data_IF_956175019215
#
_entry.id   IF_956175019215
#
_cell.length_a   1.000
_cell.length_b   1.000
_cell.length_c   1.000
_cell.angle_alpha   90.00
_cell.angle_beta   90.00
_cell.angle_gamma   90.00
#
_symmetry.space_group_name_H-M   'P 1'
#
loop_
_entity.id
_entity.type
_entity.pdbx_description
1 polymer ?
#
# COMPACT_ATOMS: atom_id res chain seq x y z
N UNK A 1 -47.67 -29.04 23.92
CA UNK A 1 -46.60 -29.88 23.23
C UNK A 1 -46.43 -28.86 22.25
N UNK A 2 -46.92 -27.53 21.74
CA UNK A 2 -46.37 -26.34 20.63
C UNK A 2 -45.28 -25.31 21.15
N UNK A 3 -45.99 -24.61 22.38
CA UNK A 3 -45.05 -23.69 23.12
C UNK A 3 -43.78 -24.28 23.95
N UNK A 4 -43.82 -25.99 24.31
CA UNK A 4 -42.23 -26.27 24.51
C UNK A 4 -41.31 -26.47 23.32
N UNK A 5 -42.01 -26.45 22.56
CA UNK A 5 -41.24 -26.49 21.20
C UNK A 5 -40.46 -25.44 20.69
N UNK A 6 -41.35 -23.69 20.93
CA UNK A 6 -41.20 -22.43 20.29
C UNK A 6 -40.19 -22.48 21.61
N UNK A 7 -40.07 -22.86 22.92
CA UNK A 7 -39.16 -22.11 24.26
C UNK A 7 -37.76 -22.70 23.91
N UNK A 8 -38.07 -23.91 23.59
CA UNK A 8 -35.91 -24.56 22.97
C UNK A 8 -35.91 -23.99 22.05
N UNK A 9 -36.50 -23.49 20.84
CA UNK A 9 -36.10 -22.89 19.66
C UNK A 9 -35.27 -21.44 20.19
N UNK A 10 -36.60 -21.29 20.59
CA UNK A 10 -35.46 -19.61 21.15
C UNK A 10 -34.58 -19.82 21.98
N UNK A 11 -34.46 -20.63 22.80
CA UNK A 11 -33.31 -20.49 23.77
C UNK A 11 -31.99 -21.34 22.63
N UNK A 12 -32.49 -21.64 21.70
CA UNK A 12 -31.02 -22.16 21.37
C UNK A 12 -30.66 -20.86 19.76
N UNK A 13 -31.92 -20.35 19.38
CA UNK A 13 -31.61 -18.92 18.81
C UNK A 13 -30.58 -17.97 19.12
N UNK A 14 -31.14 -17.71 20.95
CA UNK A 14 -30.19 -17.05 21.77
C UNK A 14 -28.77 -17.53 22.09
N UNK A 15 -28.95 -18.67 21.96
CA UNK A 15 -27.40 -19.24 22.47
C UNK A 15 -26.93 -19.06 21.36
N UNK A 16 -27.01 -19.21 20.08
CA UNK A 16 -26.33 -18.71 19.10
C UNK A 16 -26.13 -17.48 18.85
N UNK A 17 -27.14 -16.65 18.77
CA UNK A 17 -26.68 -14.96 18.44
C UNK A 17 -25.67 -14.63 19.73
N UNK A 18 -25.66 -15.25 20.78
CA UNK A 18 -24.45 -14.91 22.10
C UNK A 18 -23.23 -15.47 21.72
N UNK A 19 -23.50 -17.01 20.98
CA UNK A 19 -22.28 -17.19 20.65
C UNK A 19 -21.45 -16.75 19.48
N UNK A 20 -22.38 -16.21 18.68
CA UNK A 20 -22.02 -15.75 17.27
C UNK A 20 -20.93 -14.09 17.70
N UNK A 21 -21.79 -13.59 18.45
CA UNK A 21 -21.21 -12.12 19.11
C UNK A 21 -20.15 -12.16 19.90
N UNK A 22 -19.72 -13.89 20.34
CA UNK A 22 -18.37 -13.70 21.09
C UNK A 22 -17.38 -14.49 19.95
N UNK A 23 -17.51 -14.94 18.96
CA UNK A 23 -16.39 -15.32 18.03
C UNK A 23 -16.67 -13.79 17.11
N UNK A 24 -17.30 -12.90 17.24
CA UNK A 24 -16.83 -11.84 16.45
C UNK A 24 -15.76 -10.80 16.65
N UNK A 25 -16.29 -10.55 18.52
CA UNK A 25 -15.64 -10.04 19.13
C UNK A 25 -14.38 -10.35 18.99
N UNK A 26 -14.31 -11.87 19.11
CA UNK A 26 -12.96 -12.39 18.96
C UNK A 26 -11.78 -12.49 17.96
N UNK A 27 -13.18 -12.28 17.01
CA UNK A 27 -12.58 -11.67 15.49
C UNK A 27 -12.04 -10.38 15.27
N UNK A 28 -13.20 -9.70 16.20
CA UNK A 28 -11.99 -8.02 15.91
C UNK A 28 -11.04 -7.54 16.73
N UNK A 29 -10.29 -8.52 17.59
CA UNK A 29 -8.76 -8.38 17.66
C UNK A 29 -7.79 -9.77 17.12
N UNK A 30 -8.65 -9.78 15.82
CA UNK A 30 -7.37 -10.93 14.73
C UNK A 30 -7.25 -9.89 13.56
N UNK A 31 -8.53 -9.50 13.12
CA UNK A 31 -9.04 -8.80 11.81
C UNK A 31 -10.14 -7.62 12.24
N UNK A 32 -9.94 -6.34 12.34
CA UNK A 32 -11.13 -5.44 11.92
C UNK A 32 -10.67 -4.49 10.90
N UNK A 33 -11.14 -4.72 9.70
CA UNK A 33 -11.04 -4.01 8.42
C UNK A 33 -11.84 -2.15 8.81
N UNK A 34 -11.26 -1.91 8.58
CA UNK A 34 -12.16 0.19 8.69
C UNK A 34 -12.60 -0.02 6.85
N UNK A 35 -13.88 1.09 7.28
CA UNK A 35 -14.84 1.42 6.18
C UNK A 35 -13.12 2.12 5.20
N UNK A 36 -13.45 1.65 3.85
CA UNK A 36 -13.36 2.52 2.82
C UNK A 36 -13.83 3.58 2.01
N UNK A 37 -13.17 4.66 1.76
CA UNK A 37 -13.67 5.53 1.56
C UNK A 37 -12.77 5.74 -0.21
N UNK A 38 -14.11 5.34 -1.17
CA UNK A 38 -13.14 6.06 -2.72
C UNK A 38 -13.34 7.35 -3.23
N UNK A 39 -11.83 7.72 -3.54
CA UNK A 39 -11.45 9.39 -3.99
C UNK A 39 -10.76 9.28 -5.04
N UNK A 40 -11.53 8.84 -6.25
CA UNK A 40 -11.13 8.91 -7.73
C UNK A 40 -10.58 9.73 -8.45
N UNK A 41 -10.65 11.12 -8.05
CA UNK A 41 -9.77 12.42 -7.89
C UNK A 41 -8.83 12.89 -7.13
N UNK A 42 -9.09 12.19 -5.98
CA UNK A 42 -8.22 12.45 -4.76
C UNK A 42 -6.74 12.07 -4.64
N UNK A 43 -5.63 12.70 -3.69
CA UNK A 43 -4.02 12.39 -3.72
C UNK A 43 -3.67 10.87 -3.96
N UNK A 44 -4.76 9.99 -3.41
CA UNK A 44 -4.81 8.59 -3.45
C UNK A 44 -5.97 8.03 -4.26
N UNK A 45 -6.37 6.65 -4.15
CA UNK A 45 -7.45 6.19 -4.66
C UNK A 45 -8.32 5.85 -3.78
N UNK A 46 -8.28 6.23 -2.88
CA UNK A 46 -9.16 5.71 -1.44
C UNK A 46 -8.14 6.06 0.09
N UNK A 47 -8.90 6.37 0.66
CA UNK A 47 -8.48 6.38 2.06
C UNK A 47 -9.64 5.55 3.53
N UNK A 48 -9.27 4.59 4.54
CA UNK A 48 -9.35 4.27 5.13
C UNK A 48 -10.67 5.57 6.04
N UNK A 49 -11.28 5.19 6.70
CA UNK A 49 -12.21 5.70 7.63
C UNK A 49 -11.86 6.03 9.17
N UNK A 50 -11.89 7.78 8.90
CA UNK A 50 -10.71 8.62 9.37
C UNK A 50 -10.83 8.55 11.37
N UNK A 51 -9.87 8.16 11.98
CA UNK A 51 -9.89 8.11 13.19
C UNK A 51 -10.12 6.95 13.98
N UNK A 52 -10.76 5.63 12.87
CA UNK A 52 -10.63 4.52 13.44
C UNK A 52 -9.33 3.51 13.66
N UNK A 53 -9.90 2.37 14.34
CA UNK A 53 -8.46 1.34 14.61
C UNK A 53 -8.65 0.22 13.37
N UNK A 54 -7.59 0.34 12.71
CA UNK A 54 -6.87 -0.85 12.02
C UNK A 54 -6.82 -1.86 12.33
N UNK A 55 -6.97 -3.52 12.52
CA UNK A 55 -6.35 -4.85 13.72
C UNK A 55 -6.49 -5.67 11.79
N UNK A 56 -4.81 -5.59 11.64
CA UNK A 56 -4.94 -6.84 10.55
C UNK A 56 -3.93 -8.26 11.13
N UNK A 57 -4.36 -9.18 10.88
CA UNK A 57 -3.77 -10.31 11.31
C UNK A 57 -3.71 -11.64 10.06
N UNK A 58 -4.39 -11.04 9.35
CA UNK A 58 -4.49 -12.58 8.47
C UNK A 58 -2.96 -12.70 7.77
N UNK A 59 -2.27 -11.45 7.46
CA UNK A 59 -0.78 -11.07 6.93
C UNK A 59 0.14 -10.51 7.97
N UNK A 60 0.53 -10.64 8.66
CA UNK A 60 1.44 -10.36 10.06
C UNK A 60 0.55 -10.22 10.76
N UNK A 61 1.13 -9.18 11.75
CA UNK A 61 0.44 -8.63 12.95
C UNK A 61 0.25 -6.86 12.66
N UNK A 62 -0.72 -6.68 12.09
CA UNK A 62 -0.81 -5.00 12.64
C UNK A 62 -1.85 -4.13 13.83
N UNK A 63 -1.78 -3.03 14.29
CA UNK A 63 -2.84 -2.55 15.03
C UNK A 63 -2.43 -0.97 14.95
N UNK A 64 -3.57 0.01 13.91
CA UNK A 64 -3.24 1.57 13.94
C UNK A 64 -4.36 1.97 13.74
N UNK A 65 -4.17 2.97 14.07
CA UNK A 65 -4.86 4.33 14.53
C UNK A 65 -4.56 4.78 13.14
N UNK A 66 -5.84 4.82 12.67
CA UNK A 66 -5.89 5.87 11.33
C UNK A 66 -6.05 7.20 11.64
N UNK A 67 -5.30 8.12 10.83
CA UNK A 67 -5.37 9.24 11.03
C UNK A 67 -6.39 10.31 10.89
N UNK A 68 -6.53 11.58 10.83
CA UNK A 68 -7.98 12.45 10.68
C UNK A 68 -8.17 12.56 9.16
N UNK A 69 -7.15 12.20 8.39
CA UNK A 69 -7.53 11.91 6.77
C UNK A 69 -7.63 10.88 5.95
N UNK A 70 -7.80 9.78 7.02
CA UNK A 70 -7.92 8.34 7.05
C UNK A 70 -6.45 7.31 6.08
N UNK A 71 -5.15 8.00 6.60
CA UNK A 71 -3.70 7.23 6.41
C UNK A 71 -3.68 6.79 7.66
N UNK A 72 -2.54 5.86 7.42
CA UNK A 72 -1.41 5.42 8.21
C UNK A 72 -0.72 6.30 8.83
N UNK A 73 -0.66 7.12 9.68
CA UNK A 73 0.47 8.28 9.76
C UNK A 73 0.15 7.90 11.74
N UNK A 74 0.85 7.31 12.26
CA UNK A 74 0.89 7.41 13.94
C UNK A 74 1.40 8.52 14.39
N UNK A 75 2.33 9.27 13.76
CA UNK A 75 3.08 10.43 14.62
C UNK A 75 3.25 11.29 13.94
N UNK A 76 2.08 12.00 12.52
CA UNK A 76 2.83 12.48 11.38
C UNK A 76 1.41 13.29 11.14
N UNK A 77 1.50 14.69 11.28
CA UNK A 77 0.89 15.85 10.64
C UNK A 77 0.89 15.95 8.90
N UNK A 78 -0.18 16.76 8.54
CA UNK A 78 -0.33 16.69 7.21
C UNK A 78 0.36 18.31 7.00
N UNK A 79 0.85 19.05 7.87
CA UNK A 79 0.85 20.36 7.69
C UNK A 79 2.79 20.42 7.59
N UNK A 80 2.59 19.56 8.55
CA UNK A 80 4.24 19.81 9.29
C UNK A 80 5.06 18.60 7.65
N UNK A 81 4.34 18.19 6.68
CA UNK A 81 4.95 17.10 5.96
C UNK A 81 5.90 17.47 5.00
N UNK A 82 7.08 17.23 4.98
CA UNK A 82 8.28 17.39 4.18
C UNK A 82 8.42 16.67 2.66
N UNK A 83 8.16 15.05 2.83
CA UNK A 83 8.57 13.91 2.23
C UNK A 83 6.81 13.35 2.61
N UNK A 84 6.76 13.64 1.17
CA UNK A 84 5.21 12.77 0.56
C UNK A 84 5.81 11.38 0.01
N UNK A 85 5.01 9.97 0.53
CA UNK A 85 5.17 8.84 0.49
C UNK A 85 3.64 8.24 -0.57
N UNK A 86 3.94 8.40 -1.10
CA UNK A 86 2.81 7.52 -2.33
C UNK A 86 3.49 5.87 -2.59
N UNK A 87 2.51 5.20 -3.09
CA UNK A 87 2.82 3.83 -3.34
C UNK A 87 1.53 2.65 -2.83
N UNK A 88 1.72 1.90 -2.73
CA UNK A 88 0.69 0.46 -2.56
C UNK A 88 0.56 0.02 -1.14
N UNK A 89 -0.11 -1.40 -1.11
CA UNK A 89 -0.30 -1.63 0.02
C UNK A 89 1.51 -1.99 0.83
N UNK A 90 2.30 -2.08 0.51
CA UNK A 90 3.90 -2.16 0.80
C UNK A 90 4.30 -0.84 1.34
N UNK A 91 3.83 0.24 0.50
CA UNK A 91 4.17 1.88 1.73
C UNK A 91 3.23 1.72 2.62
N UNK A 92 1.70 1.15 2.64
CA UNK A 92 0.70 1.63 3.25
C UNK A 92 0.99 0.95 4.63
N UNK A 93 1.66 -0.42 4.77
CA UNK A 93 1.84 -1.03 6.08
C UNK A 93 1.04 -1.90 7.09
N UNK A 94 0.13 -2.06 6.43
CA UNK A 94 -1.47 -2.33 7.75
C UNK A 94 -0.95 -3.80 8.24
N UNK A 95 0.09 -4.39 7.71
CA UNK A 95 0.64 -5.83 8.32
C UNK A 95 1.60 -5.43 9.69
N UNK A 96 1.68 -4.28 9.84
CA UNK A 96 2.87 -4.40 10.78
C UNK A 96 2.60 -3.24 11.95
N UNK A 97 2.86 -3.64 13.19
CA UNK A 97 2.71 -2.78 14.37
C UNK A 97 2.81 -1.31 13.88
N UNK A 98 2.19 -0.43 14.55
CA UNK A 98 2.16 1.05 13.94
C UNK A 98 3.63 1.37 14.58
N UNK A 99 3.88 2.48 13.39
CA UNK A 99 5.20 2.89 13.95
C UNK A 99 6.34 2.07 12.63
N UNK A 100 6.36 1.35 12.42
CA UNK A 100 7.41 -0.07 12.07
C UNK A 100 7.30 0.33 10.25
N UNK A 101 6.51 0.87 9.51
CA UNK A 101 6.16 0.80 8.27
C UNK A 101 7.72 1.89 7.90
N UNK A 102 8.37 1.97 7.01
CA UNK A 102 9.39 2.80 6.13
C UNK A 102 9.01 4.47 6.53
N UNK A 103 7.85 4.89 5.78
CA UNK A 103 7.49 6.07 6.51
C UNK A 103 8.17 6.35 7.90
N UNK A 104 7.07 5.83 8.88
CA UNK A 104 7.38 5.96 10.46
C UNK A 104 8.88 6.01 11.02
N UNK A 105 9.46 5.06 10.48
CA UNK A 105 11.47 4.88 10.40
C UNK A 105 12.11 6.15 9.97
N UNK A 106 11.42 6.65 8.76
CA UNK A 106 11.85 8.18 8.23
C UNK A 106 11.58 9.07 9.27
N UNK A 107 10.64 9.21 9.84
CA UNK A 107 9.76 10.25 10.94
C UNK A 107 10.93 10.23 12.11
N UNK A 108 11.50 8.60 12.27
CA UNK A 108 12.22 8.82 13.25
C UNK A 108 13.43 9.02 13.55
N UNK A 109 14.07 9.21 12.18
CA UNK A 109 15.36 9.17 12.12
C UNK A 109 15.49 10.86 12.22
N UNK A 110 14.32 11.47 11.47
CA UNK A 110 14.72 13.38 11.34
C UNK A 110 14.00 13.48 12.23
N UNK A 111 13.07 13.01 12.95
CA UNK A 111 13.08 13.55 14.57
C UNK A 111 14.25 13.95 15.56
N UNK A 112 15.34 13.18 15.48
CA UNK A 112 16.33 12.97 16.01
C UNK A 112 17.60 14.59 15.51
N UNK A 113 17.11 14.73 14.15
CA UNK A 113 18.09 15.88 14.19
C UNK A 113 17.61 17.50 14.23
N UNK A 114 18.42 18.45 13.81
CA UNK A 114 17.89 19.74 13.80
C UNK A 114 17.63 20.22 12.74
N UNK A 115 16.08 20.47 12.54
CA UNK A 115 14.88 20.30 11.36
C UNK A 115 14.24 19.18 11.47
N UNK A 116 13.34 19.23 11.58
CA UNK A 116 12.29 17.90 11.68
C UNK A 116 11.48 17.88 10.18
N UNK A 117 12.16 17.13 9.66
CA UNK A 117 11.14 17.06 8.10
C UNK A 117 10.30 15.16 8.70
N UNK A 118 8.95 16.02 8.60
CA UNK A 118 7.97 14.43 8.85
C UNK A 118 7.40 14.10 6.98
N UNK A 119 7.63 13.02 6.99
CA UNK A 119 6.97 11.81 6.34
C UNK A 119 5.79 11.81 6.15
N UNK A 120 5.13 11.52 5.35
CA UNK A 120 3.62 11.54 5.37
C UNK A 120 3.00 10.49 4.13
N UNK A 121 2.64 9.30 4.68
CA UNK A 121 1.93 8.25 4.17
C UNK A 121 0.54 8.33 3.73
N UNK A 122 0.33 8.37 2.11
CA UNK A 122 -0.75 8.20 1.23
C UNK A 122 -0.87 6.98 0.91
N UNK A 123 -0.19 6.57 0.74
CA UNK A 123 -0.01 4.78 0.23
C UNK A 123 -1.48 4.21 0.53
N UNK A 124 -2.20 3.53 -0.71
CA UNK A 124 -3.25 2.82 -0.37
C UNK A 124 -3.12 1.73 -1.29
N UNK A 125 -3.77 0.21 -0.61
CA UNK A 125 -3.71 -0.76 -1.05
C UNK A 125 -4.50 -1.23 -2.54
N UNK A 126 -3.61 -1.81 -2.90
CA UNK A 126 -3.64 -1.97 -4.75
C UNK A 126 -3.36 -0.70 -5.42
N UNK A 127 -3.04 -0.15 -4.90
CA UNK A 127 -1.96 1.39 -5.98
C UNK A 127 -1.16 1.10 -6.26
N UNK A 128 -1.28 0.57 -8.13
CA UNK A 128 -0.34 0.14 -9.13
C UNK A 128 0.46 1.75 -9.23
N UNK A 129 1.15 1.45 -10.15
CA UNK A 129 1.90 2.89 -11.00
C UNK A 129 0.86 3.43 -11.83
N UNK A 130 -0.34 3.24 -13.03
CA UNK A 130 -1.22 3.36 -12.95
C UNK A 130 -1.55 4.47 -12.51
N UNK A 131 -2.00 4.00 -11.48
CA UNK A 131 -2.90 4.23 -10.27
C UNK A 131 -1.86 6.06 -9.87
N UNK A 132 -0.96 5.53 -9.39
CA UNK A 132 0.14 6.57 -9.23
C UNK A 132 0.26 7.39 -9.91
N UNK A 133 0.06 7.35 -11.07
CA UNK A 133 0.51 8.63 -12.14
C UNK A 133 -1.36 9.08 -12.43
N UNK A 134 -2.44 8.77 -12.34
CA UNK A 134 -3.49 9.18 -12.44
C UNK A 134 -3.70 10.04 -10.90
N UNK A 135 -3.29 9.59 -9.90
CA UNK A 135 -3.23 10.30 -8.60
C UNK A 135 -2.14 11.35 -8.51
N UNK A 136 -0.91 11.35 -8.86
CA UNK A 136 -0.02 12.29 -8.76
C UNK A 136 -0.20 13.82 -8.85
N UNK A 137 -1.02 14.48 -9.70
CA UNK A 137 -1.42 16.07 -9.78
C UNK A 137 -2.24 16.62 -8.51
N UNK A 138 -3.19 15.44 -7.97
CA UNK A 138 -4.06 15.36 -6.55
C UNK A 138 -3.03 15.55 -5.41
N UNK A 139 -1.76 14.89 -5.76
CA UNK A 139 -0.98 14.45 -5.01
C UNK A 139 0.06 15.74 -4.29
N UNK A 140 0.60 16.00 -5.46
CA UNK A 140 0.97 17.53 -5.46
C UNK A 140 0.30 18.55 -5.17
N UNK A 141 -1.20 19.00 -5.45
CA UNK A 141 -2.10 19.69 -5.26
C UNK A 141 -2.05 19.77 -3.53
N UNK A 142 -2.58 18.86 -3.26
CA UNK A 142 -3.03 18.92 -1.58
C UNK A 142 -1.84 18.93 -1.03
N UNK A 143 -0.32 18.54 -1.18
CA UNK A 143 1.21 18.56 -0.17
C UNK A 143 2.20 19.70 -1.26
N UNK A 144 1.54 20.95 -1.00
CA UNK A 144 2.50 22.35 -1.65
C UNK A 144 3.72 22.35 -0.91
N UNK A 145 3.64 21.72 0.28
CA UNK A 145 4.80 21.91 1.27
C UNK A 145 6.10 20.90 0.79
N UNK A 146 5.55 19.61 0.33
CA UNK A 146 6.46 18.62 0.00
C UNK A 146 7.70 19.28 -0.59
N UNK A 147 9.19 18.52 -0.07
CA UNK A 147 10.24 19.20 -0.61
C UNK A 147 11.07 18.10 -1.12
N UNK A 148 10.15 16.58 -0.93
CA UNK A 148 10.43 15.26 -1.49
C UNK A 148 9.30 14.66 -1.53
N UNK A 149 9.36 13.83 -2.77
CA UNK A 149 7.87 12.72 -3.14
C UNK A 149 8.69 11.10 -3.36
N UNK A 150 8.08 10.40 -2.65
CA UNK A 150 8.80 8.54 -2.67
C UNK A 150 7.46 8.17 -3.07
N UNK A 151 7.53 7.34 -4.78
CA UNK A 151 6.91 6.52 -4.93
C UNK A 151 7.23 4.86 -5.14
N UNK A 152 6.64 4.26 -4.12
CA UNK A 152 6.78 3.15 -4.49
C UNK A 152 6.25 1.81 -5.27
N UNK A 153 6.80 1.47 -5.70
CA UNK A 153 6.49 0.45 -6.51
C UNK A 153 6.97 -0.84 -6.57
N UNK A 154 6.17 -2.21 -7.15
CA UNK A 154 7.10 -3.30 -7.70
C UNK A 154 6.94 -4.36 -8.40
N UNK A 155 6.31 -3.72 -9.77
CA UNK A 155 6.19 -4.25 -10.82
C UNK A 155 6.08 -2.48 -12.33
N UNK A 156 6.75 -2.79 -13.21
CA UNK A 156 6.32 -1.75 -14.00
C UNK A 156 5.65 -2.68 -15.44
N UNK A 157 5.48 -3.81 -15.50
CA UNK A 157 5.35 -4.48 -16.54
C UNK A 157 3.69 -4.27 -16.21
N UNK A 158 3.16 -3.70 -17.20
CA UNK A 158 1.84 -2.94 -17.56
C UNK A 158 1.49 -2.78 -18.71
N UNK A 159 0.10 -2.92 -19.02
CA UNK A 159 -0.34 -3.08 -20.08
C UNK A 159 -0.88 -1.50 -20.83
N UNK A 160 -0.86 -1.76 -21.85
CA UNK A 160 -0.76 -0.22 -22.88
C UNK A 160 -2.30 0.45 -22.15
N UNK A 161 -3.32 -0.35 -22.05
CA UNK A 161 -4.77 0.15 -21.77
C UNK A 161 -4.69 0.94 -20.70
N UNK A 162 -3.52 0.43 -19.37
CA UNK A 162 -3.49 0.54 -18.35
C UNK A 162 -3.09 1.99 -18.19
N UNK A 163 -2.27 2.26 -19.09
CA UNK A 163 -1.14 3.66 -18.94
C UNK A 163 -1.72 4.15 -20.21
N UNK A 164 -2.27 3.87 -20.89
CA UNK A 164 -3.16 5.18 -21.79
C UNK A 164 -4.24 5.77 -20.79
N UNK A 165 -5.34 4.79 -20.15
CA UNK A 165 -6.12 5.56 -19.38
C UNK A 165 -5.32 6.19 -18.53
N UNK A 166 -4.27 5.84 -17.46
CA UNK A 166 -4.04 6.96 -16.62
C UNK A 166 -3.03 8.14 -17.08
N UNK A 167 -2.42 8.06 -18.19
CA UNK A 167 -1.99 9.43 -18.92
C UNK A 167 -3.39 10.23 -19.03
N UNK A 168 -4.73 9.69 -19.62
CA UNK A 168 -5.51 10.72 -20.50
C UNK A 168 -6.38 10.72 -18.63
N UNK A 169 -6.61 10.67 -17.64
CA UNK A 169 -7.24 10.50 -16.47
C UNK A 169 -6.01 11.80 -15.41
N UNK A 170 -4.48 11.56 -15.82
CA UNK A 170 -4.25 12.70 -15.29
C UNK A 170 -4.29 14.07 -15.92
N UNK A 171 -4.07 14.14 -16.83
CA UNK A 171 -4.66 15.70 -17.46
C UNK A 171 -5.74 16.29 -16.53
N UNK A 172 -6.97 15.16 -16.12
CA UNK A 172 -8.55 15.48 -16.09
C UNK A 172 -8.57 15.85 -14.50
N UNK A 173 -7.93 17.11 -13.94
CA UNK A 173 -8.24 17.08 -12.65
C UNK A 173 -9.57 17.86 -12.65
N UNK A 174 -10.55 16.36 -11.88
CA UNK A 174 -12.20 16.97 -11.73
C UNK A 174 -12.30 16.69 -10.55
N UNK A 175 -12.50 18.47 -9.67
CA UNK A 175 -13.30 18.22 -8.19
C UNK A 175 -14.50 17.42 -8.60
N UNK A 176 -14.60 16.50 -7.49
CA UNK A 176 -15.93 15.14 -7.28
C UNK A 176 -15.86 14.62 -6.39
N UNK A 177 -16.16 15.45 -4.74
CA UNK A 177 -16.00 14.97 -3.72
C UNK A 177 -17.45 13.83 -4.02
N UNK A 178 -17.28 12.55 -4.05
CA UNK A 178 -18.75 11.69 -4.19
C UNK A 178 -18.90 11.35 -2.95
N UNK A 179 -19.98 11.66 -3.07
CA UNK A 179 -20.71 11.57 -1.61
C UNK A 179 -20.97 9.77 -1.49
N UNK A 180 -20.99 8.97 -0.09
CA UNK A 180 -21.13 7.80 -0.09
C UNK A 180 -22.71 7.53 0.18
N UNK A 181 -22.88 6.91 -1.02
CA UNK A 181 -24.65 6.56 -1.04
C UNK A 181 -25.01 5.67 0.62
N UNK A 182 -26.22 5.34 0.95
CA UNK A 182 -26.62 4.63 1.92
C UNK A 182 -26.31 2.45 1.99
N UNK A 183 -26.28 2.71 1.26
CA UNK A 183 -25.60 1.24 0.59
C UNK A 183 -24.82 0.84 1.06
N UNK A 184 -23.47 2.31 0.60
CA UNK A 184 -22.19 2.40 0.66
C UNK A 184 -21.39 2.01 2.75
N UNK A 185 -22.36 3.01 2.96
CA UNK A 185 -22.62 3.59 4.61
C UNK A 185 -22.36 2.08 5.20
N UNK A 186 -23.46 1.36 4.35
CA UNK A 186 -23.97 0.13 5.49
C UNK A 186 -23.47 -1.23 5.13
N UNK A 187 -22.51 -0.97 3.93
CA UNK A 187 -21.22 -1.57 3.52
C UNK A 187 -20.28 -2.00 4.74
N UNK A 188 -19.57 -0.41 4.69
CA UNK A 188 -19.00 -0.09 5.44
C UNK A 188 -18.83 -0.69 6.96
N UNK A 189 -20.26 -0.16 7.72
CA UNK A 189 -20.16 -0.81 8.95
C UNK A 189 -20.39 -2.39 9.18
N UNK A 190 -21.09 -3.38 8.22
CA UNK A 190 -20.93 -4.68 8.42
C UNK A 190 -19.46 -5.19 8.32
N UNK A 191 -18.32 -4.43 7.32
CA UNK A 191 -17.27 -4.65 7.33
C UNK A 191 -16.52 -4.28 8.81
N UNK A 192 -16.80 -2.93 9.16
CA UNK A 192 -16.04 -2.63 10.52
C UNK A 192 -16.21 -3.48 11.77
N UNK A 193 -17.99 -4.25 12.24
CA UNK A 193 -18.13 -4.40 13.44
C UNK A 193 -19.08 -6.34 12.91
N UNK A 194 -18.41 -7.03 11.82
CA UNK A 194 -18.60 -8.37 11.67
C UNK A 194 -17.26 -8.61 10.60
N UNK A 195 -16.29 -8.59 11.34
CA UNK A 195 -15.17 -9.18 10.91
C UNK A 195 -14.93 -10.98 10.56
N UNK A 196 -15.78 -11.70 11.37
CA UNK A 196 -16.26 -12.72 10.97
C UNK A 196 -16.96 -12.97 9.48
N UNK A 197 -17.65 -12.73 9.11
CA UNK A 197 -18.20 -12.12 7.85
C UNK A 197 -17.42 -12.30 6.70
N UNK A 198 -16.38 -10.97 7.06
CA UNK A 198 -15.24 -10.33 6.20
C UNK A 198 -14.27 -12.18 5.68
N UNK A 199 -13.94 -12.61 7.10
CA UNK A 199 -12.69 -13.00 7.36
C UNK A 199 -13.29 -15.18 6.81
N UNK A 200 -15.03 -15.38 6.74
CA UNK A 200 -15.64 -16.36 5.49
C UNK A 200 -15.50 -15.87 4.27
N UNK A 201 -15.53 -14.78 3.74
CA UNK A 201 -16.25 -14.09 2.79
C UNK A 201 -14.58 -14.53 1.65
N UNK A 202 -13.36 -14.19 2.01
CA UNK A 202 -11.81 -13.78 2.08
C UNK A 202 -11.36 -15.36 1.76
N UNK A 203 -12.09 -16.33 2.87
CA UNK A 203 -11.49 -17.69 2.64
C UNK A 203 -12.37 -18.38 1.62
N UNK A 204 -13.39 -18.19 1.36
CA UNK A 204 -14.49 -18.65 0.29
C UNK A 204 -13.77 -18.22 -1.30
N UNK A 205 -13.32 -16.79 -1.27
CA UNK A 205 -12.74 -15.86 -2.53
C UNK A 205 -11.40 -16.51 -2.54
N UNK A 206 -10.53 -16.50 -1.94
CA UNK A 206 -9.19 -17.39 -2.21
C UNK A 206 -9.08 -18.61 -3.24
N UNK A 207 -10.29 -19.15 -2.65
CA UNK A 207 -10.36 -20.46 -3.88
C UNK A 207 -10.48 -20.37 -5.25
N UNK A 208 -10.78 -19.29 -5.60
CA UNK A 208 -11.31 -18.81 -7.35
C UNK A 208 -10.38 -18.06 -8.11
N UNK A 209 -9.10 -17.69 -7.57
CA UNK A 209 -8.45 -16.95 -8.23
C UNK A 209 -7.05 -17.41 -8.60
N UNK A 210 -6.40 -17.63 -9.89
CA UNK A 210 -5.36 -18.30 -10.39
C UNK A 210 -5.25 -18.02 -11.55
N UNK A 211 -5.53 -17.06 -12.73
CA UNK A 211 -4.97 -17.24 -13.89
C UNK A 211 -3.05 -16.74 -14.30
N UNK A 212 -1.96 -17.15 -14.70
CA UNK A 212 -1.43 -16.27 -15.00
C UNK A 212 -1.30 -15.66 -16.32
N UNK A 213 -1.23 -14.32 -16.51
CA UNK A 213 -1.70 -13.47 -17.54
C UNK A 213 -0.25 -14.21 -18.77
N UNK A 214 -0.67 -14.58 -19.86
CA UNK A 214 -0.04 -15.00 -20.96
C UNK A 214 1.21 -13.55 -21.60
N UNK A 215 2.51 -14.28 -21.55
CA UNK A 215 4.08 -13.79 -21.68
C UNK A 215 4.03 -12.90 -23.07
N UNK A 216 2.97 -12.14 -23.41
CA UNK A 216 2.71 -11.12 -24.82
C UNK A 216 4.89 -10.41 -24.65
N UNK A 217 5.12 -9.97 -25.83
CA UNK A 217 5.69 -9.53 -25.83
C UNK A 217 6.02 -7.92 -25.82
N UNK A 218 7.09 -7.18 -25.37
CA UNK A 218 7.61 -5.68 -24.39
C UNK A 218 7.02 -5.14 -25.73
N UNK A 219 5.71 -4.08 -25.95
CA UNK A 219 5.50 -3.03 -27.12
C UNK A 219 6.23 -2.20 -27.00
N UNK A 220 6.97 -2.16 -27.72
CA UNK A 220 7.58 -0.42 -28.41
C UNK A 220 6.55 0.76 -28.15
N UNK A 221 5.14 0.53 -28.04
CA UNK A 221 4.14 1.18 -27.40
C UNK A 221 4.06 1.39 -25.86
N UNK A 222 3.95 0.63 -25.26
CA UNK A 222 4.34 0.60 -24.11
C UNK A 222 5.17 1.13 -23.23
N UNK A 223 6.63 0.90 -24.14
CA UNK A 223 7.67 1.02 -23.70
C UNK A 223 7.56 3.19 -23.89
N UNK A 224 7.17 3.86 -24.78
CA UNK A 224 6.66 4.68 -25.35
C UNK A 224 6.15 5.69 -24.33
N UNK A 225 4.75 4.75 -24.01
CA UNK A 225 3.34 5.61 -22.78
C UNK A 225 4.46 5.49 -21.53
N UNK A 226 5.27 4.31 -21.56
CA UNK A 226 5.52 4.78 -20.34
C UNK A 226 6.64 6.13 -19.80
N UNK A 227 7.61 6.26 -20.51
CA UNK A 227 8.04 7.11 -21.17
C UNK A 227 7.80 8.59 -20.49
N UNK A 228 6.04 8.90 -21.52
CA UNK A 228 5.42 9.70 -21.26
C UNK A 228 4.94 9.88 -19.71
N UNK A 229 4.34 8.77 -19.31
CA UNK A 229 3.98 9.11 -18.01
C UNK A 229 5.10 9.57 -17.00
N UNK A 230 6.60 9.19 -17.21
CA UNK A 230 7.60 9.87 -16.30
C UNK A 230 7.72 11.49 -17.01
N UNK A 231 7.70 11.94 -17.68
CA UNK A 231 7.92 12.89 -18.09
C UNK A 231 6.38 13.58 -18.03
N UNK A 232 5.58 13.45 -17.69
CA UNK A 232 4.22 13.66 -17.12
C UNK A 232 4.65 13.91 -15.78
N UNK A 233 4.62 13.14 -14.76
CA UNK A 233 5.13 13.06 -13.74
C UNK A 233 6.17 14.20 -13.23
N UNK A 234 7.17 14.54 -14.08
CA UNK A 234 8.39 15.23 -13.91
C UNK A 234 7.52 16.84 -14.24
N UNK A 235 6.92 16.70 -15.21
CA UNK A 235 6.11 18.17 -15.13
C UNK A 235 5.62 18.71 -14.09
N UNK A 236 5.01 17.93 -13.47
CA UNK A 236 4.12 18.63 -12.31
C UNK A 236 4.49 19.05 -11.31
N UNK A 237 5.90 18.66 -11.00
CA UNK A 237 6.33 18.60 -9.24
C UNK A 237 8.02 19.03 -9.61
N UNK A 238 8.55 20.21 -9.52
CA UNK A 238 10.12 20.68 -9.41
C UNK A 238 10.89 19.71 -8.75
N UNK A 239 10.06 19.65 -7.60
CA UNK A 239 11.31 19.18 -6.01
C UNK A 239 11.80 17.87 -6.40
N UNK A 240 12.12 17.15 -5.47
CA UNK A 240 12.93 15.75 -5.52
C UNK A 240 11.87 14.48 -5.56
N UNK A 241 11.48 13.87 -6.73
CA UNK A 241 11.21 12.23 -7.11
C UNK A 241 12.07 11.10 -6.97
N UNK A 242 11.58 10.10 -5.81
CA UNK A 242 12.46 8.89 -6.02
C UNK A 242 11.68 8.08 -6.23
N UNK A 243 11.74 6.89 -7.13
CA UNK A 243 11.03 5.60 -7.29
C UNK A 243 11.67 4.78 -6.08
N UNK A 244 10.78 4.09 -5.28
CA UNK A 244 11.61 3.28 -4.79
C UNK A 244 11.16 1.84 -5.31
N UNK A 245 11.99 0.97 -6.04
CA UNK A 245 11.47 0.00 -6.61
C UNK A 245 11.86 -1.12 -6.16
N UNK A 246 11.12 -2.74 -5.80
CA UNK A 246 11.19 -3.56 -5.03
C UNK A 246 10.75 -4.90 -6.14
N UNK A 247 10.63 -5.90 -6.16
CA UNK A 247 10.08 -7.12 -6.29
C UNK A 247 9.85 -7.91 -5.14
N UNK A 248 8.65 -9.16 -5.28
CA UNK A 248 8.75 -9.72 -4.52
C UNK A 248 9.89 -11.01 -4.16
N UNK A 249 10.28 -11.56 -3.19
CA UNK A 249 11.93 -12.28 -3.28
C UNK A 249 11.12 -13.91 -3.65
N UNK A 250 11.66 -14.69 -4.53
CA UNK A 250 12.08 -15.92 -4.90
C UNK A 250 13.14 -16.54 -3.98
N UNK A 251 13.23 -18.02 -3.39
CA UNK A 251 14.57 -18.80 -3.41
C UNK A 251 14.74 -19.56 -3.98
N UNK A 252 15.79 -19.71 -5.54
CA UNK A 252 15.97 -21.37 -6.27
C UNK A 252 16.40 -21.90 -5.18
N UNK A 253 16.69 -23.30 -5.81
CA UNK A 253 17.09 -24.78 -5.70
C UNK A 253 18.34 -24.90 -4.83
N UNK A 254 19.51 -23.55 -5.21
CA UNK A 254 20.59 -23.59 -4.42
C UNK A 254 20.92 -22.79 -3.20
N UNK A 255 19.40 -22.12 -2.78
CA UNK A 255 19.56 -21.36 -1.82
C UNK A 255 19.56 -20.02 -2.10
N UNK A 256 19.68 -18.77 -3.31
CA UNK A 256 19.84 -18.12 -3.88
C UNK A 256 18.37 -17.49 -4.24
N UNK A 257 18.38 -15.94 -3.53
CA UNK A 257 17.41 -14.98 -3.79
C UNK A 257 17.09 -14.82 -6.07
N UNK A 258 15.96 -14.81 -5.81
CA UNK A 258 15.59 -14.62 -7.21
C UNK A 258 14.11 -13.74 -7.45
N UNK A 259 14.59 -13.11 -8.06
CA UNK A 259 13.24 -12.26 -9.19
C UNK A 259 12.27 -12.36 -9.93
N UNK A 260 11.28 -12.36 -10.21
CA UNK A 260 10.40 -12.34 -11.56
C UNK A 260 11.26 -11.51 -12.38
N UNK A 261 10.50 -11.97 -14.08
CA UNK A 261 11.13 -11.05 -14.72
C UNK A 261 10.18 -9.50 -14.77
N UNK A 262 10.89 -8.59 -15.09
CA UNK A 262 9.99 -7.42 -15.01
C UNK A 262 10.50 -6.69 -16.45
N UNK A 263 9.86 -6.88 -17.65
CA UNK A 263 10.46 -6.65 -19.19
C UNK A 263 10.02 -5.19 -19.22
N UNK A 264 9.56 -4.56 -18.37
CA UNK A 264 9.81 -2.53 -18.93
C UNK A 264 10.44 -1.96 -18.02
N UNK A 265 11.39 -3.10 -16.93
CA UNK A 265 12.22 -2.22 -16.01
C UNK A 265 13.67 -1.39 -16.14
N UNK A 266 14.13 -1.99 -17.76
CA UNK A 266 15.34 -1.10 -18.40
C UNK A 266 14.63 -0.03 -18.65
N UNK A 267 13.47 0.31 -19.87
CA UNK A 267 12.92 1.16 -20.36
C UNK A 267 12.30 2.27 -18.68
N UNK A 268 12.10 1.88 -17.80
CA UNK A 268 11.71 3.06 -16.40
C UNK A 268 12.75 3.21 -16.17
N UNK A 269 13.55 2.54 -16.04
CA UNK A 269 14.98 3.18 -14.97
C UNK A 269 15.70 4.24 -16.09
N UNK A 270 15.76 3.66 -17.63
CA UNK A 270 16.41 4.75 -17.94
C UNK A 270 15.73 6.16 -18.30
N UNK A 271 13.98 5.80 -18.32
CA UNK A 271 13.00 6.98 -18.30
C UNK A 271 13.52 8.08 -16.76
N UNK A 272 13.18 7.21 -16.04
CA UNK A 272 13.57 8.20 -14.68
C UNK A 272 14.85 8.91 -14.81
N UNK A 273 16.30 8.53 -15.70
CA UNK A 273 17.73 8.90 -15.62
C UNK A 273 16.69 10.20 -16.60
N UNK A 274 16.92 9.53 -17.67
CA UNK A 274 16.23 10.75 -18.89
C UNK A 274 15.23 12.27 -18.00
N UNK A 275 14.13 12.07 -17.04
CA UNK A 275 13.74 12.84 -16.22
C UNK A 275 14.96 13.57 -15.50
N UNK A 276 15.57 13.42 -14.54
CA UNK A 276 16.06 13.32 -13.44
C UNK A 276 15.54 13.24 -12.41
N UNK A 277 14.82 11.88 -12.64
CA UNK A 277 14.11 11.70 -11.25
C UNK A 277 14.82 9.96 -10.85
N UNK A 278 14.85 10.30 -9.38
CA UNK A 278 16.12 8.96 -8.91
C UNK A 278 15.09 7.62 -8.35
N UNK A 279 16.21 6.51 -8.93
CA UNK A 279 15.36 5.06 -9.04
C UNK A 279 16.23 4.46 -8.20
N UNK A 280 15.63 3.91 -6.97
CA UNK A 280 16.20 3.55 -5.82
C UNK A 280 15.48 2.00 -6.07
N UNK A 281 16.63 1.09 -6.41
CA UNK A 281 16.56 -0.23 -6.71
C UNK A 281 17.01 -1.35 -5.90
N UNK A 282 16.29 -1.61 -4.90
CA UNK A 282 16.32 -2.57 -3.53
C UNK A 282 16.26 -4.12 -3.89
N UNK A 283 16.51 -4.44 -5.09
CA UNK A 283 16.96 -5.82 -5.33
C UNK A 283 18.17 -6.41 -5.15
N UNK A 284 19.33 -5.21 -5.35
CA UNK A 284 20.48 -5.46 -5.03
C UNK A 284 20.71 -5.54 -3.39
N UNK A 285 19.98 -4.83 -2.52
CA UNK A 285 20.32 -4.45 -0.78
C UNK A 285 19.47 -5.69 -0.56
N UNK A 286 18.08 -5.90 -1.00
CA UNK A 286 18.00 -7.47 -0.38
C UNK A 286 19.00 -8.71 -0.61
N UNK A 287 19.45 -9.12 -2.19
CA UNK A 287 20.40 -9.69 -2.73
C UNK A 287 21.45 -9.81 -1.44
N UNK A 288 21.96 -8.56 -0.95
CA UNK A 288 23.16 -8.55 -0.13
C UNK A 288 23.02 -8.81 1.41
N UNK A 289 21.67 -8.27 1.71
CA UNK A 289 21.30 -8.52 2.81
C UNK A 289 21.09 -10.13 3.24
N UNK A 290 20.26 -10.79 2.29
CA UNK A 290 19.67 -12.04 2.62
C UNK A 290 20.90 -13.01 2.45
N UNK A 291 22.23 -12.88 1.64
CA UNK A 291 23.43 -13.64 1.67
C UNK A 291 24.12 -13.44 2.88
N UNK A 292 23.91 -12.08 3.38
CA UNK A 292 24.45 -11.90 4.60
C UNK A 292 24.29 -12.36 6.27
N UNK A 293 22.75 -12.64 6.12
CA UNK A 293 21.87 -13.12 6.88
C UNK A 293 20.93 -14.31 7.10
N UNK A 294 20.51 -14.50 5.96
CA UNK A 294 19.53 -15.45 5.22
C UNK A 294 18.38 -15.21 5.71
N UNK A 295 17.94 -13.94 6.14
CA UNK A 295 16.55 -13.09 6.58
C UNK A 295 16.01 -12.49 5.00
N UNK A 296 14.36 -12.78 4.85
CA UNK A 296 14.29 -12.63 3.48
C UNK A 296 13.13 -11.14 4.26
N UNK A 297 13.33 -10.26 2.90
CA UNK A 297 12.22 -8.69 3.42
C UNK A 297 11.30 -8.87 3.39
N UNK A 298 10.36 -9.75 2.85
CA UNK A 298 9.27 -9.84 2.72
C UNK A 298 8.10 -11.66 3.35
N UNK A 299 7.23 -11.52 3.73
CA UNK A 299 6.72 -12.45 4.24
C UNK A 299 6.37 -12.56 6.33
N UNK A 300 5.31 -13.15 6.50
CA UNK A 300 5.67 -13.25 8.18
C UNK A 300 5.61 -14.42 8.39
N UNK A 301 5.51 -14.26 9.64
CA UNK A 301 5.50 -15.60 10.65
C UNK A 301 4.19 -16.70 10.45
N UNK A 302 3.24 -16.46 9.85
CA UNK A 302 1.98 -16.37 9.54
C UNK A 302 1.33 -16.91 8.03
N UNK A 303 2.91 -16.18 7.51
CA UNK A 303 2.45 -16.71 5.79
C UNK A 303 3.88 -17.08 5.17
N UNK A 304 3.73 -17.40 3.65
CA UNK A 304 5.61 -18.03 3.38
C UNK A 304 6.30 -17.30 3.67
N UNK A 305 7.25 -17.70 4.02
CA UNK A 305 8.59 -17.33 3.96
C UNK A 305 8.42 -16.40 2.71
N UNK A 306 9.30 -14.97 1.91
CA UNK A 306 9.75 -14.63 0.80
C UNK A 306 8.25 -14.50 0.21
N UNK A 307 6.87 -14.52 0.30
CA UNK A 307 5.86 -14.21 -0.11
C UNK A 307 4.69 -13.13 0.73
N UNK A 308 4.21 -12.49 -0.37
CA UNK A 308 3.51 -11.33 0.17
C UNK A 308 4.18 -10.40 0.82
N UNK A 309 3.31 -9.57 1.63
CA UNK A 309 4.11 -8.27 1.92
C UNK A 309 5.22 -7.90 2.54
N UNK A 310 5.93 -7.03 2.41
CA UNK A 310 7.23 -6.39 2.70
C UNK A 310 7.24 -6.25 4.31
N UNK A 311 7.80 -7.07 5.59
CA UNK A 311 7.72 -7.71 6.53
C UNK A 311 8.45 -6.18 7.13
N UNK A 312 8.81 -6.38 8.67
CA UNK A 312 9.66 -5.52 9.25
C UNK A 312 10.90 -5.13 8.66
N UNK A 313 11.79 -6.31 8.47
CA UNK A 313 12.88 -6.34 7.93
C UNK A 313 13.03 -5.50 6.62
N UNK A 314 12.36 -5.82 5.15
CA UNK A 314 12.14 -4.58 4.31
C UNK A 314 11.84 -3.44 4.53
N UNK A 315 10.54 -2.73 5.33
CA UNK A 315 10.70 -1.80 5.51
C UNK A 315 11.98 -0.84 6.51
N UNK A 316 12.42 -1.51 7.11
CA UNK A 316 14.05 -0.95 7.32
C UNK A 316 15.09 -0.61 6.48
N UNK A 317 15.22 -1.90 5.72
CA UNK A 317 15.91 -2.04 4.27
C UNK A 317 15.53 -0.75 3.57
N UNK A 318 14.58 -0.73 3.19
CA UNK A 318 13.92 0.45 2.60
C UNK A 318 14.37 1.91 3.14
N UNK A 319 13.45 2.34 4.38
CA UNK A 319 14.22 3.82 5.38
C UNK A 319 15.87 3.65 5.05
N UNK A 320 16.55 2.55 5.15
CA UNK A 320 18.11 2.22 5.64
C UNK A 320 18.59 2.89 4.21
N UNK A 321 18.27 2.90 3.02
CA UNK A 321 18.38 3.12 1.76
C UNK A 321 18.14 4.27 1.16
N UNK A 322 16.78 4.81 1.98
CA UNK A 322 16.26 5.95 1.20
C UNK A 322 16.94 7.30 2.25
N UNK A 323 17.27 7.15 3.65
CA UNK A 323 17.65 7.99 4.24
C UNK A 323 19.11 8.76 3.58
N UNK A 324 19.81 8.18 2.76
CA UNK A 324 21.28 9.32 2.43
C UNK A 324 20.79 9.70 1.02
N UNK A 325 19.40 9.36 0.05
CA UNK A 325 19.01 10.45 -0.68
C UNK A 325 18.17 11.13 -0.62
N UNK A 326 17.48 11.17 0.67
CA UNK A 326 16.76 12.21 1.36
C UNK A 326 17.67 13.52 2.31
N UNK A 327 18.40 13.08 2.63
CA UNK A 327 19.44 14.13 3.51
C UNK A 327 20.45 14.78 2.06
N UNK A 328 20.64 14.37 0.98
CA UNK A 328 21.22 14.91 0.17
C UNK A 328 20.31 15.87 -0.81
N UNK A 329 19.07 15.48 -0.98
CA UNK A 329 17.81 16.52 -2.19
C UNK A 329 17.32 17.53 -0.45
N UNK A 330 17.83 17.37 0.54
CA UNK A 330 17.48 18.20 2.11
C UNK A 330 18.44 19.27 1.98
N UNK A 331 19.55 18.97 1.69
CA UNK A 331 21.08 19.81 1.75
C UNK A 331 21.10 20.92 1.41
#
# INVERSE_FOLDING_TARGET
>A
MVAKKIKVFLQWAVALAVGFCIVNLLCMGYERLVGWIETPNGPSPAHWNPGTILVHGTEGYGITKIDQNGYINPDGTLEDSHILCMGSSHTQGKELPSGKNYTALLNTHFAAGEGSLAAYNIACDGNFLPSLIKHFPAAVEAFPNASAITIEISNTDISVEELEYALEQAEYVQDQTAQLGLVSKLKMLIKEYFPLLNLIKSKLETAASAAPAGAEAVSQHAAALLREALELIRSQYDGEIIFIYHQQTGIAQDGTIVFDEDRLFDVFAQACQDNGIRLLDMRPVFVEYYNLHQELPYGFANTRPGNGHLNKLGHRLIAEALIPYLEEAMA
#
